data_IF_289982596696
#
_entry.id   IF_289982596696
#
_cell.length_a   1.000
_cell.length_b   1.000
_cell.length_c   1.000
_cell.angle_alpha   90.00
_cell.angle_beta   90.00
_cell.angle_gamma   90.00
#
_symmetry.space_group_name_H-M   'P 1'
#
loop_
_entity.id
_entity.type
_entity.pdbx_description
1 polymer ?
#
# COMPACT_ATOMS: atom_id res chain seq x y z
N UNK A 1 18.10 0.57 -13.74
CA UNK A 1 16.51 0.40 -14.40
C UNK A 1 16.85 1.67 -15.29
N UNK A 2 17.55 2.45 -15.63
CA UNK A 2 17.41 3.63 -16.37
C UNK A 2 17.99 2.98 -17.82
N UNK A 3 17.41 3.63 -19.15
CA UNK A 3 18.32 2.80 -20.12
C UNK A 3 17.80 1.49 -20.63
N UNK A 4 16.84 0.84 -21.01
CA UNK A 4 17.14 -0.56 -21.52
C UNK A 4 17.88 -1.49 -20.47
N UNK A 5 17.80 -1.48 -19.51
CA UNK A 5 17.93 -2.30 -18.38
C UNK A 5 17.55 -3.63 -18.27
N UNK A 6 15.95 -3.73 -18.62
CA UNK A 6 15.68 -5.04 -19.03
C UNK A 6 15.93 -6.03 -19.88
N UNK A 7 16.74 -5.73 -21.13
CA UNK A 7 17.12 -6.67 -22.01
C UNK A 7 18.50 -7.05 -21.45
N UNK A 8 19.12 -6.04 -20.31
CA UNK A 8 20.35 -6.98 -20.47
C UNK A 8 20.13 -7.66 -18.97
N UNK A 9 19.26 -7.25 -17.79
CA UNK A 9 18.62 -8.23 -16.89
C UNK A 9 18.32 -9.41 -16.96
N UNK A 10 17.69 -9.81 -18.35
CA UNK A 10 17.41 -11.13 -19.00
C UNK A 10 18.48 -11.58 -19.82
N UNK A 11 19.63 -11.50 -19.93
CA UNK A 11 20.87 -12.01 -20.61
C UNK A 11 21.55 -12.71 -19.21
N UNK A 12 20.75 -12.11 -17.67
CA UNK A 12 21.40 -13.12 -16.87
C UNK A 12 20.62 -14.14 -16.26
N UNK A 13 21.34 -15.28 -15.61
CA UNK A 13 20.03 -16.05 -15.40
C UNK A 13 18.95 -16.28 -14.50
N UNK A 14 18.24 -15.25 -14.62
CA UNK A 14 17.20 -14.97 -13.94
C UNK A 14 16.02 -14.83 -14.88
N UNK A 15 15.09 -16.04 -13.58
CA UNK A 15 13.35 -15.55 -14.51
C UNK A 15 12.57 -14.66 -14.22
N UNK A 16 11.81 -14.25 -15.30
CA UNK A 16 11.33 -13.51 -15.15
C UNK A 16 10.28 -13.58 -13.65
N UNK A 17 9.77 -14.62 -13.40
CA UNK A 17 8.77 -14.96 -12.15
C UNK A 17 9.69 -14.66 -11.16
N UNK A 18 11.22 -15.12 -10.84
CA UNK A 18 11.92 -14.76 -9.82
C UNK A 18 12.48 -12.90 -10.11
N UNK A 19 12.66 -12.23 -10.55
CA UNK A 19 12.59 -10.91 -10.77
C UNK A 19 11.21 -10.47 -10.08
N UNK A 20 9.89 -10.63 -10.39
CA UNK A 20 8.57 -9.96 -9.68
C UNK A 20 8.68 -10.69 -7.91
N UNK A 21 9.19 -11.94 -7.68
CA UNK A 21 9.28 -12.46 -6.53
C UNK A 21 10.03 -11.27 -5.96
N UNK A 22 11.83 -11.27 -6.41
CA UNK A 22 11.85 -9.98 -5.32
C UNK A 22 11.73 -9.22 -5.39
N UNK A 23 11.14 -7.89 -6.12
CA UNK A 23 10.86 -7.15 -6.09
C UNK A 23 9.63 -6.53 -5.24
N UNK A 24 8.49 -7.71 -4.67
CA UNK A 24 8.24 -8.22 -3.85
C UNK A 24 8.05 -8.26 -2.13
N UNK A 25 9.20 -9.31 -2.17
CA UNK A 25 10.02 -9.62 -1.36
C UNK A 25 11.04 -8.26 -0.88
N UNK A 26 11.90 -7.45 -2.01
CA UNK A 26 12.18 -6.20 -1.20
C UNK A 26 11.27 -5.28 -0.33
N UNK A 27 9.84 -4.99 -1.04
CA UNK A 27 8.92 -3.82 -0.70
C UNK A 27 8.57 -4.79 0.81
N UNK A 28 8.42 -5.87 0.97
CA UNK A 28 7.55 -6.08 2.32
C UNK A 28 8.61 -6.27 3.39
N UNK A 29 10.19 -6.67 2.67
CA UNK A 29 11.40 -6.54 4.16
C UNK A 29 11.24 -4.99 4.44
N UNK A 30 11.63 -3.99 2.93
CA UNK A 30 11.16 -2.42 3.74
C UNK A 30 10.53 -2.34 4.40
N UNK A 31 9.26 -2.66 4.30
CA UNK A 31 7.42 -2.19 4.68
C UNK A 31 8.03 -2.78 5.90
N UNK A 32 8.46 -4.00 6.49
CA UNK A 32 8.55 -4.18 7.65
C UNK A 32 9.68 -3.39 9.07
N UNK A 33 10.69 -2.94 7.83
CA UNK A 33 11.71 -2.25 8.65
C UNK A 33 11.71 -1.30 9.20
N UNK A 34 10.22 -0.38 7.94
CA UNK A 34 9.82 0.74 8.29
C UNK A 34 8.90 0.73 9.59
N UNK A 35 7.90 -0.56 9.47
CA UNK A 35 7.40 -0.45 10.49
C UNK A 35 8.06 -1.04 11.84
N UNK A 36 8.57 -1.19 12.05
CA UNK A 36 10.05 -1.30 13.29
C UNK A 36 10.40 0.00 13.72
N UNK A 37 11.08 0.40 12.74
CA UNK A 37 11.57 1.88 13.25
C UNK A 37 10.36 2.77 13.35
N UNK A 38 8.85 2.99 12.95
CA UNK A 38 8.13 3.97 13.16
C UNK A 38 7.79 3.51 14.55
N UNK A 39 7.52 2.04 14.92
CA UNK A 39 7.02 1.45 16.90
C UNK A 39 7.83 2.13 17.19
N UNK A 40 8.98 2.23 16.93
CA UNK A 40 10.02 2.94 18.07
C UNK A 40 10.05 4.27 18.14
N UNK A 41 10.09 4.92 16.79
CA UNK A 41 9.67 6.23 17.24
C UNK A 41 8.56 6.72 17.59
N UNK A 42 7.31 6.33 17.10
CA UNK A 42 5.74 6.45 18.49
C UNK A 42 5.82 6.05 19.94
N UNK A 43 7.47 5.32 19.85
CA UNK A 43 6.95 4.67 21.78
C UNK A 43 8.04 6.22 22.43
N UNK A 44 9.48 6.58 21.64
CA UNK A 44 10.19 7.75 22.31
C UNK A 44 8.86 9.07 22.01
N UNK A 45 8.42 9.38 20.84
CA UNK A 45 7.24 10.46 21.14
C UNK A 45 6.68 10.15 22.02
N UNK A 46 5.89 8.99 22.81
CA UNK A 46 5.09 9.07 24.36
C UNK A 46 5.63 9.37 25.30
N UNK A 47 6.49 9.07 25.45
CA UNK A 47 7.96 8.95 26.26
C UNK A 47 8.20 10.75 26.58
N UNK A 48 8.30 11.53 25.41
CA UNK A 48 9.07 13.12 25.67
C UNK A 48 8.02 13.66 25.59
N UNK A 49 6.33 13.54 24.74
CA UNK A 49 5.61 14.39 24.55
C UNK A 49 4.22 14.34 25.65
N UNK A 50 4.35 13.17 26.16
CA UNK A 50 2.92 13.10 27.00
C UNK A 50 1.27 13.20 26.10
N UNK A 51 1.20 12.82 24.79
CA UNK A 51 0.24 12.91 24.25
C UNK A 51 -1.06 11.95 25.32
N UNK A 52 -2.11 12.83 24.54
CA UNK A 52 -3.25 12.25 25.27
C UNK A 52 -3.87 11.42 25.20
N UNK A 53 -3.64 10.51 23.75
CA UNK A 53 -3.33 8.89 23.08
C UNK A 53 -3.23 8.26 23.87
N UNK A 54 -3.57 7.25 23.72
CA UNK A 54 -2.85 5.92 24.19
C UNK A 54 -2.18 5.29 23.40
N UNK A 55 -0.72 4.74 24.41
CA UNK A 55 0.05 3.80 23.02
C UNK A 55 -0.59 3.19 22.21
N UNK A 56 -1.40 2.52 22.52
CA UNK A 56 -1.99 1.09 22.09
C UNK A 56 -2.65 2.13 20.45
N UNK A 57 -3.40 2.75 20.69
CA UNK A 57 -4.05 4.41 19.46
C UNK A 57 -3.27 4.51 18.60
N UNK A 58 -1.64 5.03 19.28
CA UNK A 58 -0.74 5.28 18.34
C UNK A 58 -0.38 4.25 17.35
N UNK A 59 0.10 3.39 18.15
CA UNK A 59 0.45 2.29 17.49
C UNK A 59 -0.48 1.65 16.09
N UNK A 60 -1.63 1.27 16.51
CA UNK A 60 -3.16 0.94 15.62
C UNK A 60 -2.81 2.39 14.41
N UNK A 61 -2.48 3.55 14.76
CA UNK A 61 -2.70 4.48 13.77
C UNK A 61 -1.16 4.69 13.01
N UNK A 62 -0.15 3.78 13.66
CA UNK A 62 0.67 4.24 12.66
C UNK A 62 0.87 2.87 11.87
N UNK A 63 0.26 1.84 12.27
CA UNK A 63 -0.04 0.45 11.43
C UNK A 63 -0.90 0.22 10.41
N UNK A 64 -2.14 1.16 10.83
CA UNK A 64 -2.99 1.65 9.57
C UNK A 64 -2.16 2.57 8.29
N UNK A 65 -1.26 3.61 8.74
CA UNK A 65 -0.57 4.33 7.79
C UNK A 65 0.31 3.52 7.42
N UNK A 66 1.00 2.74 7.52
CA UNK A 66 1.72 1.59 7.05
C UNK A 66 1.47 1.22 5.75
N UNK A 67 0.49 0.39 6.61
CA UNK A 67 -0.63 -0.38 5.16
C UNK A 67 -1.06 -0.06 4.31
N UNK A 68 -1.29 1.01 4.65
CA UNK A 68 -1.84 2.10 3.17
C UNK A 68 -0.66 2.51 2.60
N UNK A 69 0.40 2.62 2.90
CA UNK A 69 1.61 2.63 2.21
C UNK A 69 2.17 1.60 1.42
N UNK A 70 1.92 0.45 1.75
CA UNK A 70 1.88 -1.16 1.32
C UNK A 70 1.32 -1.23 0.27
N UNK A 71 0.21 -0.80 0.10
CA UNK A 71 -1.16 -1.01 -0.23
C UNK A 71 -0.58 -0.18 -1.62
N UNK A 72 -0.19 1.19 -1.50
CA UNK A 72 0.10 1.73 -2.80
C UNK A 72 1.51 1.06 -3.31
N UNK A 73 2.67 0.76 -2.41
CA UNK A 73 3.25 0.37 -3.91
C UNK A 73 3.02 -1.00 -4.54
N UNK A 74 2.41 -1.79 -4.10
CA UNK A 74 0.87 -2.88 -4.58
C UNK A 74 0.90 -2.28 -5.96
N UNK A 75 -0.11 -1.34 -6.20
CA UNK A 75 -0.36 -0.41 -7.15
C UNK A 75 0.22 -0.01 -7.84
N UNK A 76 1.68 0.44 -7.55
CA UNK A 76 2.99 1.17 -8.21
C UNK A 76 4.01 0.24 -8.81
N UNK A 77 3.81 -1.16 -8.08
CA UNK A 77 5.10 -2.18 -8.98
C UNK A 77 4.28 -2.76 -10.45
N UNK A 78 3.37 -2.95 -10.55
CA UNK A 78 2.41 -3.79 -11.90
C UNK A 78 2.24 -2.50 -12.55
N UNK A 79 2.24 -1.28 -12.18
CA UNK A 79 2.00 -0.24 -13.08
C UNK A 79 3.67 -0.03 -13.90
N UNK A 80 4.98 0.27 -13.10
CA UNK A 80 5.71 0.23 -13.53
C UNK A 80 6.63 -0.59 -14.23
N UNK A 81 5.92 -1.93 -14.09
CA UNK A 81 6.14 -3.21 -15.02
C UNK A 81 5.55 -3.25 -16.24
N UNK A 82 4.44 -2.31 -16.03
CA UNK A 82 3.76 -1.97 -17.76
C UNK A 82 4.23 -1.33 -18.57
N UNK A 83 4.76 0.04 -17.54
CA UNK A 83 5.26 1.40 -18.01
C UNK A 83 7.03 1.03 -18.73
N UNK A 84 7.57 1.38 -19.49
CA UNK A 84 8.56 1.64 -19.74
C UNK A 84 9.48 2.62 -18.96
N UNK A 85 10.72 2.69 -19.18
CA UNK A 85 11.33 3.14 -17.99
C UNK A 85 11.27 5.04 -17.98
N UNK A 86 11.30 5.40 -20.01
CA UNK A 86 10.81 6.86 -19.61
C UNK A 86 9.20 7.51 -19.12
N UNK A 87 8.28 6.03 -19.39
CA UNK A 87 7.19 6.55 -18.92
C UNK A 87 6.80 6.16 -16.92
N UNK A 88 7.64 5.45 -16.97
CA UNK A 88 7.69 5.09 -15.33
C UNK A 88 7.60 5.93 -14.26
N UNK A 89 8.39 7.49 -14.59
CA UNK A 89 7.88 8.71 -13.83
C UNK A 89 6.73 8.99 -13.67
N UNK A 90 6.05 9.14 -14.71
CA UNK A 90 4.86 9.26 -14.93
C UNK A 90 3.38 8.46 -13.88
N UNK A 91 4.07 7.65 -13.50
CA UNK A 91 3.39 6.51 -12.79
C UNK A 91 2.67 7.28 -11.15
N UNK A 92 4.08 7.49 -10.84
CA UNK A 92 3.81 8.63 -9.54
C UNK A 92 2.99 9.15 -9.69
N UNK A 93 2.87 10.38 -10.07
CA UNK A 93 2.30 11.07 -10.18
C UNK A 93 0.45 10.97 -10.75
N UNK A 94 0.29 9.64 -11.18
CA UNK A 94 -0.77 8.99 -11.89
C UNK A 94 -1.62 8.35 -10.63
N UNK A 95 -0.65 7.54 -9.79
CA UNK A 95 -1.00 7.21 -8.69
C UNK A 95 -1.40 7.89 -7.86
N UNK A 96 -0.49 8.61 -7.40
CA UNK A 96 -0.86 10.03 -6.11
C UNK A 96 -2.21 10.38 -6.48
N UNK A 97 -2.09 11.25 -7.76
CA UNK A 97 -3.39 12.08 -7.86
C UNK A 97 -4.68 10.83 -9.03
N UNK A 98 -4.57 10.01 -8.72
CA UNK A 98 -5.69 9.21 -8.75
C UNK A 98 -6.52 8.68 -7.72
N UNK A 99 -5.49 8.52 -6.55
CA UNK A 99 -5.85 7.76 -5.63
C UNK A 99 -5.88 9.49 -4.44
N UNK A 100 -6.16 10.53 -4.98
CA UNK A 100 -6.57 11.79 -3.96
C UNK A 100 -7.89 12.04 -5.26
N UNK A 101 -8.04 12.10 -5.73
CA UNK A 101 -9.44 12.48 -6.98
C UNK A 101 -10.44 11.15 -6.20
N UNK A 102 -10.05 9.64 -6.21
CA UNK A 102 -10.50 8.68 -5.48
C UNK A 102 -11.13 9.08 -3.89
N UNK A 103 -10.55 9.63 -3.36
CA UNK A 103 -10.80 10.40 -2.14
C UNK A 103 -11.59 11.30 -1.91
N UNK A 104 -11.47 12.32 -2.88
CA UNK A 104 -12.31 13.80 -3.01
C UNK A 104 -13.41 12.80 -3.58
N UNK A 105 -13.75 11.93 -4.23
CA UNK A 105 -14.91 11.33 -5.03
C UNK A 105 -15.95 10.61 -3.73
N UNK A 106 -14.47 10.00 -2.67
CA UNK A 106 -15.59 9.28 -1.53
C UNK A 106 -15.73 9.99 -0.92
N UNK A 107 -15.11 11.22 -0.31
CA UNK A 107 -15.35 12.10 1.01
C UNK A 107 -17.10 12.86 0.65
N UNK A 108 -17.06 13.27 -1.22
CA UNK A 108 -18.26 14.05 -1.62
C UNK A 108 -19.34 12.84 -1.19
N UNK A 109 -18.84 11.97 -1.80
CA UNK A 109 -20.26 10.70 -1.73
C UNK A 109 -20.79 10.61 -0.43
N UNK A 110 -19.62 10.53 0.87
CA UNK A 110 -19.95 10.05 1.82
C UNK A 110 -20.62 11.43 2.85
N UNK A 111 -20.38 12.56 1.99
CA UNK A 111 -21.35 13.70 2.39
C UNK A 111 -22.47 13.75 1.78
N UNK A 112 -23.23 13.21 1.20
CA UNK A 112 -24.36 13.01 0.23
C UNK A 112 -24.85 11.51 0.56
N UNK A 113 -24.69 10.84 1.84
CA UNK A 113 -25.42 9.65 2.16
C UNK A 113 -26.34 10.61 3.96
N UNK A 114 -27.70 10.07 3.77
CA UNK A 114 -28.59 10.57 4.96
C UNK A 114 -28.07 10.03 5.96
N UNK A 115 -28.07 10.97 6.85
CA UNK A 115 -27.58 10.32 8.19
C UNK A 115 -28.21 8.94 8.83
N UNK A 116 -29.17 8.94 9.10
CA UNK A 116 -29.35 7.25 9.03
C UNK A 116 -28.55 6.14 8.40
N UNK A 117 -27.85 6.56 7.06
CA UNK A 117 -26.77 5.54 6.91
C UNK A 117 -25.59 6.07 7.43
N UNK A 118 -25.10 6.99 7.41
CA UNK A 118 -23.81 7.15 8.51
C UNK A 118 -23.60 6.89 9.86
N UNK A 119 -25.12 7.21 10.58
CA UNK A 119 -25.67 6.71 11.86
C UNK A 119 -25.13 4.93 12.05
N UNK A 120 -25.69 4.65 10.98
CA UNK A 120 -26.25 2.92 10.82
C UNK A 120 -23.96 2.48 10.17
N UNK A 121 -23.08 3.01 9.69
CA UNK A 121 -21.96 2.90 9.13
C UNK A 121 -21.02 3.30 10.54
N UNK A 122 -21.43 4.58 11.62
CA UNK A 122 -21.23 4.76 12.51
C UNK A 122 -21.51 3.41 13.40
N UNK A 123 -21.88 2.80 13.51
CA UNK A 123 -22.68 1.81 14.89
C UNK A 123 -21.44 0.50 14.23
N UNK A 124 -21.74 0.24 12.94
CA UNK A 124 -21.83 -0.67 12.87
C UNK A 124 -19.77 -0.77 12.91
N UNK A 125 -18.66 0.14 12.75
CA UNK A 125 -17.70 0.76 12.89
C UNK A 125 -17.45 0.73 14.28
N UNK A 126 -18.52 1.27 15.17
CA UNK A 126 -18.32 1.08 17.04
C UNK A 126 -18.35 -0.46 17.47
N UNK A 127 -19.12 -1.13 16.74
CA UNK A 127 -19.01 -2.49 16.91
C UNK A 127 -18.17 -3.42 17.06
N UNK A 128 -17.51 -3.05 15.51
CA UNK A 128 -16.18 -3.75 15.46
C UNK A 128 -15.29 -3.72 15.90
N UNK A 129 -15.31 -2.59 16.58
CA UNK A 129 -14.04 -1.89 17.22
C UNK A 129 -12.79 -1.51 16.55
N UNK A 130 -12.28 -1.13 17.04
CA UNK A 130 -10.53 -0.86 17.02
C UNK A 130 -9.47 -2.00 15.98
N UNK A 131 -9.59 -3.12 16.98
CA UNK A 131 -9.09 -4.55 16.44
C UNK A 131 -9.70 -5.08 15.42
N UNK A 132 -11.09 -4.88 15.18
CA UNK A 132 -11.74 -5.57 14.00
C UNK A 132 -11.40 -4.73 12.62
N UNK A 133 -11.59 -3.44 12.97
CA UNK A 133 -11.00 -2.57 11.73
C UNK A 133 -9.41 -3.07 11.23
N UNK A 134 -8.47 -2.94 12.19
CA UNK A 134 -7.61 -3.39 11.71
C UNK A 134 -7.25 -4.63 11.33
N UNK A 135 -8.35 -5.66 11.54
CA UNK A 135 -8.38 -7.10 10.83
C UNK A 135 -8.48 -6.84 9.68
N UNK A 136 -9.59 -5.92 9.45
CA UNK A 136 -10.55 -5.82 8.16
C UNK A 136 -9.01 -5.54 7.22
N UNK A 137 -8.35 -4.40 7.88
CA UNK A 137 -7.90 -3.88 6.56
C UNK A 137 -6.70 -4.64 6.65
N UNK A 138 -6.14 -5.51 7.51
CA UNK A 138 -4.73 -6.36 7.19
C UNK A 138 -5.63 -7.54 6.25
N UNK A 139 -6.51 -7.87 6.09
CA UNK A 139 -6.69 -8.63 5.09
C UNK A 139 -6.85 -8.18 3.97
N UNK A 140 -7.77 -7.17 4.00
CA UNK A 140 -7.86 -6.49 2.59
C UNK A 140 -5.86 -6.48 2.01
N UNK A 141 -5.69 -5.93 2.92
CA UNK A 141 -3.60 -5.59 2.42
C UNK A 141 -3.28 -7.12 1.91
N UNK A 142 -3.69 -7.79 2.46
CA UNK A 142 -3.14 -9.54 2.05
C UNK A 142 -3.80 -9.63 0.56
N UNK A 143 -4.72 -9.20 0.48
CA UNK A 143 -5.61 -9.58 -0.80
C UNK A 143 -4.90 -8.98 -1.97
N UNK A 144 -4.87 -7.79 -1.47
CA UNK A 144 -4.35 -6.51 -2.48
C UNK A 144 -3.04 -7.04 -2.92
N UNK A 145 -2.34 -7.90 -2.15
CA UNK A 145 -0.71 -7.73 -2.04
C UNK A 145 -0.42 -9.13 -3.24
N UNK A 146 -1.08 -9.74 -3.17
CA UNK A 146 -1.72 -11.41 -3.51
C UNK A 146 -1.99 -10.88 -5.04
N UNK A 147 -3.52 -10.01 -5.17
CA UNK A 147 -3.91 -9.92 -6.44
C UNK A 147 -2.85 -9.21 -7.52
N UNK A 148 -1.77 -8.11 -6.94
CA UNK A 148 -1.06 -7.24 -7.82
C UNK A 148 -0.02 -7.85 -7.55
N UNK A 149 0.51 -9.28 -7.08
CA UNK A 149 1.85 -10.16 -7.27
C UNK A 149 0.98 -10.75 -8.88
N UNK A 150 0.02 -11.36 -8.83
CA UNK A 150 -0.83 -11.89 -10.29
C UNK A 150 -0.25 -11.59 -11.32
N UNK A 151 -0.92 -10.28 -11.25
CA UNK A 151 -1.36 -9.06 -12.37
C UNK A 151 0.75 -8.68 -12.67
N UNK A 152 1.27 -8.46 -11.81
CA UNK A 152 2.71 -8.26 -12.04
C UNK A 152 3.61 -9.52 -12.96
N UNK A 153 3.13 -10.95 -12.41
CA UNK A 153 3.39 -11.82 -13.26
C UNK A 153 2.96 -11.99 -14.27
N UNK A 154 1.92 -11.99 -14.74
CA UNK A 154 1.21 -11.99 -15.69
C UNK A 154 1.57 -10.63 -17.17
N UNK A 155 2.05 -9.51 -16.59
CA UNK A 155 2.05 -8.20 -17.46
C UNK A 155 4.10 -8.56 -17.73
N UNK A 156 4.32 -9.56 -17.19
CA UNK A 156 5.81 -9.49 -17.68
C UNK A 156 6.56 -10.64 -18.29
N UNK A 157 5.19 -11.86 -18.09
CA UNK A 157 5.03 -13.10 -18.68
C UNK A 157 4.76 -12.06 -20.64
N UNK A 158 4.08 -11.78 -20.69
CA UNK A 158 3.14 -11.27 -21.92
C UNK A 158 4.21 -10.04 -22.55
N UNK A 159 5.10 -9.63 -21.59
CA UNK A 159 6.38 -8.68 -22.35
C UNK A 159 7.38 -9.34 -23.43
N UNK A 160 7.10 -9.23 -24.71
CA UNK A 160 8.44 -9.79 -25.79
C UNK A 160 9.80 -8.80 -25.72
N UNK A 161 10.73 -9.08 -25.32
CA UNK A 161 12.48 -8.53 -25.80
C UNK A 161 12.91 -8.98 -26.17
#
# INVERSE_FOLDING_TARGET
EYDNGYPFLFTLPITRRQYVNEKYVFVLIMTAISFLVGIISVVVQFFLLTPKESLTELILMYGVYTITVLILNDIMIPLKLRFESEKGRLVIPIVFGGAMVIALIAAKLAGMLSETLKEKFLLAAFNIGEYGIAAIVIVAAVIVTIASWFWSQRILEKKEF
#
